data_IF_671590811549
#
_entry.id   IF_671590811549
#
_cell.length_a   1.000
_cell.length_b   1.000
_cell.length_c   1.000
_cell.angle_alpha   90.00
_cell.angle_beta   90.00
_cell.angle_gamma   90.00
#
_symmetry.space_group_name_H-M   'P 1'
#
loop_
_entity.id
_entity.type
_entity.pdbx_description
1 polymer ?
#
# COMPACT_ATOMS: atom_id res chain seq x y z
N UNK A 1 31.61 -51.33 61.47
CA UNK A 1 33.02 -50.85 61.30
C UNK A 1 32.85 -50.19 59.86
N UNK A 2 33.17 -48.97 59.84
CA UNK A 2 33.48 -48.09 58.88
C UNK A 2 33.30 -48.50 57.13
N UNK A 3 32.66 -46.76 56.72
CA UNK A 3 32.62 -46.07 56.52
C UNK A 3 32.02 -45.15 55.49
N UNK A 4 31.53 -43.83 56.00
CA UNK A 4 30.99 -42.83 55.63
C UNK A 4 31.73 -42.02 54.28
N UNK A 5 31.18 -41.65 53.54
CA UNK A 5 31.53 -40.35 52.38
C UNK A 5 30.08 -39.71 51.77
N UNK A 6 29.81 -38.85 52.18
CA UNK A 6 29.06 -37.49 51.62
C UNK A 6 29.40 -37.44 50.48
N UNK A 7 28.32 -37.24 49.82
CA UNK A 7 28.35 -36.03 47.95
C UNK A 7 27.10 -35.34 48.17
N UNK A 8 26.83 -34.37 48.32
CA UNK A 8 26.38 -33.16 48.16
C UNK A 8 26.00 -32.73 46.75
N UNK A 9 24.68 -33.21 46.01
CA UNK A 9 24.69 -31.94 44.89
C UNK A 9 23.39 -32.09 44.98
N UNK A 10 23.46 -30.34 44.48
CA UNK A 10 22.44 -29.21 44.36
C UNK A 10 22.88 -29.18 42.47
N UNK A 11 21.66 -29.43 42.28
CA UNK A 11 21.06 -28.58 41.09
C UNK A 11 19.80 -28.77 40.69
N UNK A 12 19.64 -27.34 40.66
CA UNK A 12 17.90 -26.72 40.33
C UNK A 12 17.44 -26.99 39.56
N UNK A 13 15.74 -27.65 39.47
CA UNK A 13 14.98 -27.62 38.18
C UNK A 13 14.93 -26.31 37.88
N UNK A 14 15.49 -25.59 36.56
CA UNK A 14 15.03 -24.45 35.95
C UNK A 14 13.66 -25.28 34.95
N UNK A 15 12.61 -24.20 35.47
CA UNK A 15 11.59 -24.24 34.75
C UNK A 15 11.72 -23.89 33.50
N UNK A 16 11.97 -24.62 32.53
CA UNK A 16 11.65 -24.10 30.88
C UNK A 16 10.29 -23.41 30.93
N UNK A 17 10.23 -22.45 31.14
CA UNK A 17 8.92 -21.39 30.02
C UNK A 17 8.89 -21.25 28.79
N UNK A 18 9.11 -22.38 27.93
CA UNK A 18 9.00 -23.02 26.76
C UNK A 18 7.90 -20.88 25.93
N UNK A 19 8.31 -19.63 26.18
CA UNK A 19 7.52 -19.08 25.32
C UNK A 19 7.49 -19.06 24.00
N UNK A 20 6.73 -19.80 23.67
CA UNK A 20 6.21 -20.20 21.88
C UNK A 20 5.31 -18.67 21.56
N UNK A 21 6.09 -17.80 20.84
CA UNK A 21 6.46 -16.66 20.18
C UNK A 21 5.07 -17.12 18.88
N UNK A 22 3.94 -17.35 18.92
CA UNK A 22 2.76 -17.51 17.92
C UNK A 22 3.11 -15.98 17.07
N UNK A 23 4.11 -16.18 15.78
CA UNK A 23 4.04 -15.39 14.95
C UNK A 23 2.86 -15.40 14.21
N UNK A 24 1.75 -14.53 14.82
CA UNK A 24 0.73 -14.30 13.28
C UNK A 24 0.91 -13.64 12.41
N UNK A 25 0.81 -14.57 11.16
CA UNK A 25 0.70 -14.16 10.01
C UNK A 25 0.86 -12.11 9.86
N UNK A 26 1.55 -11.94 9.16
CA UNK A 26 1.63 -10.06 8.75
C UNK A 26 -0.32 -10.50 8.46
N UNK A 27 -0.87 -9.68 8.30
CA UNK A 27 -2.63 -9.73 8.52
C UNK A 27 -2.74 -8.94 7.01
N UNK A 28 -3.05 -9.37 6.23
CA UNK A 28 -3.69 -8.25 4.99
C UNK A 28 -4.61 -6.90 5.61
N UNK A 29 -4.42 -6.51 5.42
CA UNK A 29 -5.07 -5.40 5.95
C UNK A 29 -6.22 -5.65 5.26
N UNK A 30 -7.46 -5.94 5.63
CA UNK A 30 -8.53 -6.80 5.28
C UNK A 30 -9.27 -6.10 6.59
N UNK A 31 -10.59 -5.66 5.88
CA UNK A 31 -11.51 -4.78 6.93
C UNK A 31 -13.32 -5.24 5.99
N UNK A 32 -14.13 -5.86 7.06
CA UNK A 32 -15.57 -5.81 6.38
C UNK A 32 -16.07 -4.28 5.51
N UNK A 33 -16.83 -4.65 4.64
CA UNK A 33 -17.15 -3.41 3.87
C UNK A 33 -18.05 -2.52 4.38
N UNK A 34 -18.20 -1.27 4.40
CA UNK A 34 -18.59 -0.84 5.04
C UNK A 34 -20.50 -0.43 5.18
N UNK A 35 -21.17 -0.19 5.47
CA UNK A 35 -22.36 0.18 5.59
C UNK A 35 -22.77 0.61 3.84
N UNK A 36 -23.93 0.52 3.81
CA UNK A 36 -24.50 1.23 2.45
C UNK A 36 -24.57 2.83 2.45
N UNK A 37 -23.95 3.30 1.59
CA UNK A 37 -23.41 4.89 1.65
C UNK A 37 -22.16 5.17 2.15
N UNK A 38 -21.55 4.54 2.95
CA UNK A 38 -20.20 4.77 3.85
C UNK A 38 -19.01 4.10 2.40
N UNK A 39 -18.23 4.95 2.30
CA UNK A 39 -16.89 4.16 2.57
C UNK A 39 -15.44 4.38 3.27
N UNK A 40 -15.91 4.97 4.14
CA UNK A 40 -14.72 4.64 5.13
C UNK A 40 -14.41 3.11 5.85
N UNK A 41 -12.93 2.71 5.95
CA UNK A 41 -12.87 1.71 6.22
C UNK A 41 -11.51 1.55 7.17
N UNK A 42 -11.50 0.55 8.41
CA UNK A 42 -10.06 0.70 8.79
C UNK A 42 -9.90 2.29 9.95
N UNK A 43 -8.99 1.48 10.51
CA UNK A 43 -8.49 2.94 11.65
C UNK A 43 -7.27 3.06 11.58
N UNK A 44 -6.13 4.23 11.71
CA UNK A 44 -5.35 4.68 11.86
C UNK A 44 -4.19 4.47 13.47
N UNK A 45 -3.50 3.64 13.37
CA UNK A 45 -2.87 3.22 14.29
C UNK A 45 -1.65 4.38 14.71
N UNK A 46 -0.91 4.40 16.05
CA UNK A 46 0.51 4.94 16.43
C UNK A 46 1.42 4.29 16.57
N UNK A 47 2.51 4.43 16.10
CA UNK A 47 4.01 3.31 16.38
C UNK A 47 4.99 4.78 17.07
N UNK A 48 5.19 3.70 17.93
CA UNK A 48 6.61 4.15 18.12
C UNK A 48 7.58 3.71 17.78
N UNK A 49 8.75 4.70 17.34
CA UNK A 49 9.98 4.17 17.18
C UNK A 49 10.97 4.06 17.82
N UNK A 50 11.58 3.12 17.87
CA UNK A 50 12.26 1.72 18.44
C UNK A 50 13.63 2.40 18.80
N UNK A 51 14.52 2.70 19.26
CA UNK A 51 16.14 2.66 19.43
C UNK A 51 17.03 1.32 18.94
N UNK A 52 16.61 1.24 17.82
CA UNK A 52 17.06 -0.17 17.45
C UNK A 52 17.64 -0.25 15.81
N UNK A 53 18.05 1.12 15.22
CA UNK A 53 18.19 1.53 13.95
C UNK A 53 17.24 1.05 12.73
N UNK A 54 15.76 0.75 13.24
CA UNK A 54 15.35 0.53 12.16
C UNK A 54 15.16 1.52 11.34
N UNK A 55 15.12 1.26 9.66
CA UNK A 55 14.35 2.01 8.85
C UNK A 55 12.40 2.25 8.64
N UNK A 56 12.46 3.42 7.86
CA UNK A 56 10.88 3.61 7.65
C UNK A 56 10.15 2.65 6.79
N UNK A 57 11.00 1.82 5.84
CA UNK A 57 10.82 1.10 5.34
C UNK A 57 10.23 -0.41 5.97
N UNK A 58 10.67 -0.68 6.91
CA UNK A 58 10.92 -2.05 8.00
C UNK A 58 9.18 -1.70 8.75
N UNK A 59 9.73 -0.38 8.94
CA UNK A 59 8.08 -0.10 9.62
C UNK A 59 6.80 -0.51 8.46
N UNK A 60 7.15 0.20 7.27
CA UNK A 60 5.99 0.10 6.40
C UNK A 60 5.66 -1.27 5.78
N UNK A 61 6.61 -2.06 5.77
CA UNK A 61 6.70 -3.13 6.00
C UNK A 61 5.81 -4.52 6.87
N UNK A 62 6.22 -3.84 8.61
CA UNK A 62 5.30 -4.25 9.81
C UNK A 62 3.87 -4.29 9.85
N UNK A 63 3.68 -3.01 9.02
CA UNK A 63 1.94 -2.75 9.26
C UNK A 63 1.36 -2.94 7.99
N UNK A 64 1.87 -3.44 6.48
CA UNK A 64 1.69 -3.54 5.60
C UNK A 64 0.96 -1.91 4.83
N UNK A 65 1.60 -1.04 4.87
CA UNK A 65 1.33 0.02 4.20
C UNK A 65 2.53 0.59 3.26
N UNK A 66 2.34 1.55 2.53
CA UNK A 66 3.24 1.80 1.04
C UNK A 66 4.26 2.78 1.71
N UNK A 67 5.68 2.92 1.61
CA UNK A 67 6.62 3.30 1.92
C UNK A 67 6.00 5.12 1.90
N UNK A 68 5.78 5.67 0.47
CA UNK A 68 5.09 6.94 0.20
C UNK A 68 3.69 7.34 1.32
N UNK A 69 3.20 6.42 1.34
CA UNK A 69 1.95 6.81 2.56
C UNK A 69 2.12 7.10 3.39
N UNK A 70 3.53 6.21 4.11
CA UNK A 70 3.72 6.30 5.56
C UNK A 70 4.56 7.93 5.70
N UNK A 71 5.24 8.37 4.27
CA UNK A 71 5.64 9.88 4.57
C UNK A 71 4.98 11.13 4.53
N UNK A 72 4.14 10.41 3.87
CA UNK A 72 2.69 11.52 3.63
C UNK A 72 2.13 11.77 4.63
N UNK A 73 2.01 10.67 5.48
CA UNK A 73 1.11 10.45 6.85
C UNK A 73 2.18 11.18 7.94
N UNK A 74 3.43 11.49 8.05
CA UNK A 74 4.40 11.75 8.87
C UNK A 74 5.54 12.71 8.34
N UNK A 75 4.75 13.76 7.79
CA UNK A 75 5.91 15.20 7.13
C UNK A 75 7.17 15.44 8.31
N UNK A 76 8.42 14.86 7.74
CA UNK A 76 9.38 15.70 8.08
C UNK A 76 10.04 14.31 8.76
N UNK A 77 9.50 13.09 9.18
CA UNK A 77 10.54 12.29 9.16
C UNK A 77 11.50 11.81 8.18
N UNK A 78 12.55 11.11 9.35
CA UNK A 78 14.11 10.67 8.22
C UNK A 78 13.95 9.37 7.94
N UNK A 79 13.54 9.24 6.49
CA UNK A 79 13.08 7.57 6.16
C UNK A 79 14.18 6.53 6.35
N UNK A 80 15.56 7.07 6.06
CA UNK A 80 16.70 5.82 6.79
C UNK A 80 16.68 5.66 8.46
N UNK A 81 16.85 6.52 9.21
CA UNK A 81 16.21 6.25 10.74
C UNK A 81 15.67 7.22 11.08
N UNK A 82 14.70 6.79 11.54
CA UNK A 82 13.50 7.28 12.28
C UNK A 82 14.02 7.82 13.32
N UNK A 83 13.32 9.00 14.25
CA UNK A 83 14.15 9.33 15.13
C UNK A 83 13.64 8.37 16.37
N UNK A 84 14.51 7.45 17.19
CA UNK A 84 14.03 6.91 18.42
C UNK A 84 12.74 7.79 19.25
N UNK A 85 11.87 7.29 19.58
CA UNK A 85 11.35 8.10 20.74
C UNK A 85 10.19 8.60 19.76
N UNK A 86 10.07 8.62 18.86
CA UNK A 86 9.32 9.63 17.87
C UNK A 86 7.49 8.52 17.74
N UNK A 87 6.69 9.21 17.36
CA UNK A 87 5.38 8.60 17.19
C UNK A 87 4.96 8.71 15.90
N UNK A 88 5.03 7.91 15.28
CA UNK A 88 4.58 7.63 13.80
C UNK A 88 3.24 7.31 13.74
N UNK A 89 2.26 8.01 12.61
CA UNK A 89 1.00 7.83 12.31
C UNK A 89 0.73 6.56 11.34
N UNK A 90 0.24 5.53 11.52
CA UNK A 90 -0.10 4.46 10.75
C UNK A 90 -0.92 4.61 9.88
N UNK A 91 -1.18 4.91 8.58
CA UNK A 91 -2.27 5.31 7.69
C UNK A 91 -3.30 3.81 7.30
N UNK A 92 -4.02 3.26 8.27
CA UNK A 92 -4.53 2.30 7.72
C UNK A 92 -6.25 3.10 7.60
N UNK A 93 -6.37 3.71 8.03
CA UNK A 93 -8.08 4.40 7.75
C UNK A 93 -7.89 4.93 6.29
N UNK A 94 -8.98 4.88 5.67
CA UNK A 94 -9.35 4.90 3.75
C UNK A 94 -10.38 4.86 3.65
N UNK A 95 -10.72 5.96 2.54
CA UNK A 95 -12.05 6.25 1.45
C UNK A 95 -11.81 5.03 0.71
N UNK A 96 -12.50 4.05 0.25
CA UNK A 96 -12.86 3.18 -0.79
C UNK A 96 -12.92 3.96 -2.33
N UNK A 97 -12.06 3.73 -3.35
CA UNK A 97 -12.01 4.26 -4.52
C UNK A 97 -14.02 4.34 -4.69
N UNK A 98 -14.00 5.36 -5.52
CA UNK A 98 -15.56 5.45 -6.37
C UNK A 98 -15.32 4.59 -7.26
N UNK A 99 -15.47 3.29 -7.25
CA UNK A 99 -15.41 2.70 -8.06
C UNK A 99 -16.20 1.18 -7.93
N UNK A 100 -16.86 0.13 -8.80
CA UNK A 100 -17.56 -1.02 -8.27
C UNK A 100 -16.61 -1.37 -7.31
N UNK A 101 -17.28 -2.16 -6.39
CA UNK A 101 -16.46 -2.93 -5.24
C UNK A 101 -16.46 -4.43 -5.76
N UNK A 102 -16.17 -4.57 -6.49
CA UNK A 102 -15.81 -6.01 -7.57
C UNK A 102 -14.31 -5.92 -8.08
N UNK A 103 -14.03 -7.63 -7.89
CA UNK A 103 -12.40 -7.73 -8.17
C UNK A 103 -11.34 -6.89 -7.35
N UNK A 104 -11.15 -6.58 -8.13
CA UNK A 104 -9.49 -5.78 -8.26
C UNK A 104 -9.86 -4.57 -8.47
N UNK A 105 -9.81 -3.31 -8.02
CA UNK A 105 -9.45 -1.93 -8.16
C UNK A 105 -8.19 -1.75 -7.82
N UNK A 106 -7.36 -0.79 -8.52
CA UNK A 106 -6.04 -0.35 -8.15
C UNK A 106 -5.91 1.04 -9.00
N UNK A 107 -5.92 1.97 -7.39
CA UNK A 107 -5.78 3.23 -7.82
C UNK A 107 -4.04 4.08 -7.69
N UNK A 108 -3.82 4.05 -8.35
CA UNK A 108 -2.30 4.48 -8.90
C UNK A 108 -1.66 5.63 -8.16
N UNK A 109 -2.51 6.53 -7.82
CA UNK A 109 -2.92 8.27 -7.09
C UNK A 109 -2.09 7.57 -5.96
N UNK A 110 -2.50 6.48 -5.07
CA UNK A 110 -2.22 6.33 -3.43
C UNK A 110 -1.46 4.97 -3.21
N UNK A 111 -1.44 4.37 -4.52
CA UNK A 111 -0.06 3.19 -4.85
C UNK A 111 -0.74 1.88 -3.55
N UNK A 112 -1.93 1.40 -4.23
CA UNK A 112 -3.02 0.61 -3.33
C UNK A 112 -3.77 -0.01 -4.20
N UNK A 113 -4.22 -1.24 -4.28
CA UNK A 113 -4.97 -2.78 -4.81
C UNK A 113 -5.86 -2.25 -3.73
N UNK A 114 -7.39 -2.70 -3.82
CA UNK A 114 -7.78 -3.10 -3.54
C UNK A 114 -8.97 -4.42 -3.76
N UNK A 115 -9.04 -5.25 -3.16
CA UNK A 115 -9.42 -6.58 -3.40
C UNK A 115 -10.67 -6.76 -2.69
N UNK A 116 -11.89 -7.09 -3.99
CA UNK A 116 -13.25 -7.35 -3.28
C UNK A 116 -13.08 -8.75 -3.61
N UNK A 117 -13.15 -9.77 -2.71
CA UNK A 117 -13.65 -10.96 -3.31
C UNK A 117 -15.01 -11.67 -3.11
N UNK A 118 -15.34 -12.67 -4.06
CA UNK A 118 -16.41 -12.91 -4.87
C UNK A 118 -17.76 -13.54 -3.36
N UNK A 119 -18.59 -13.13 -3.13
CA UNK A 119 -19.24 -13.41 -2.07
C UNK A 119 -19.32 -13.37 -0.77
N UNK A 120 -18.28 -12.25 -0.11
CA UNK A 120 -17.38 -11.78 1.00
C UNK A 120 -18.00 -10.51 0.99
N UNK A 121 -18.40 -9.82 2.08
CA UNK A 121 -18.80 -8.57 2.74
C UNK A 121 -17.23 -7.85 3.51
N UNK A 122 -15.97 -7.84 2.34
CA UNK A 122 -14.73 -7.50 2.98
C UNK A 122 -13.60 -7.46 1.59
N UNK A 123 -12.67 -6.02 1.99
CA UNK A 123 -12.49 -5.54 1.21
C UNK A 123 -11.13 -5.82 1.98
N UNK A 124 -9.84 -6.52 1.09
CA UNK A 124 -8.27 -6.35 1.48
C UNK A 124 -7.78 -5.19 0.66
N UNK A 125 -6.66 -4.78 1.32
CA UNK A 125 -5.81 -3.45 0.61
C UNK A 125 -4.56 -3.56 0.82
N UNK A 126 -3.65 -3.79 -0.23
CA UNK A 126 -2.11 -4.32 -0.86
C UNK A 126 -1.93 -2.94 -0.92
N UNK A 127 -0.55 -2.67 -0.32
CA UNK A 127 0.08 -1.15 -0.88
C UNK A 127 0.97 -1.85 -2.11
N UNK A 128 1.41 -0.71 -2.90
CA UNK A 128 2.01 -1.75 -4.34
C UNK A 128 2.79 -0.87 -4.56
N UNK A 129 4.01 -1.02 -5.64
CA UNK A 129 4.94 -0.43 -6.69
C UNK A 129 4.51 -0.20 -8.34
N UNK A 130 4.93 1.01 -8.81
CA UNK A 130 4.29 1.19 -10.48
C UNK A 130 5.37 1.58 -10.97
N UNK A 131 5.14 1.78 -12.18
CA UNK A 131 6.10 2.36 -13.21
C UNK A 131 6.61 2.98 -12.91
N UNK A 132 8.00 3.51 -12.88
CA UNK A 132 8.62 4.62 -12.83
C UNK A 132 8.39 5.56 -14.20
N UNK A 133 9.04 6.65 -13.50
CA UNK A 133 8.41 7.76 -14.72
C UNK A 133 9.85 7.34 -15.90
N UNK A 134 9.22 8.18 -16.96
CA UNK A 134 9.97 8.23 -18.55
C UNK A 134 10.11 7.28 -19.37
N UNK A 135 9.37 7.59 -20.30
CA UNK A 135 9.72 6.33 -21.61
C UNK A 135 8.57 5.70 -21.35
N UNK A 136 8.57 4.55 -21.26
CA UNK A 136 7.58 3.37 -21.44
C UNK A 136 7.12 2.41 -20.56
N UNK A 137 7.84 2.81 -19.45
CA UNK A 137 7.86 2.33 -17.86
C UNK A 137 6.80 2.19 -17.00
N UNK A 138 5.63 3.41 -17.98
CA UNK A 138 4.65 3.62 -16.79
C UNK A 138 2.98 2.69 -16.79
N UNK A 139 2.53 2.92 -15.67
CA UNK A 139 1.86 1.93 -15.65
C UNK A 139 0.20 2.74 -16.07
N UNK A 140 -0.64 2.02 -16.93
CA UNK A 140 -1.59 2.92 -17.89
C UNK A 140 -2.85 2.43 -16.96
N UNK A 141 -4.12 3.53 -16.21
CA UNK A 141 -5.36 3.06 -16.28
C UNK A 141 -5.66 2.53 -17.14
N UNK A 142 -6.93 1.30 -16.89
CA UNK A 142 -7.63 0.50 -17.87
C UNK A 142 -8.61 -0.08 -16.71
N UNK A 143 -9.43 -0.89 -17.76
CA UNK A 143 -10.64 -1.79 -17.41
C UNK A 143 -9.91 -2.96 -17.83
N UNK A 144 -9.83 -4.31 -17.61
CA UNK A 144 -9.23 -5.38 -17.82
C UNK A 144 -9.99 -6.68 -16.88
N UNK A 145 -9.23 -7.56 -17.75
CA UNK A 145 -9.31 -9.35 -16.56
C UNK A 145 -7.87 -9.49 -16.20
N UNK A 146 -8.11 -11.01 -15.46
CA UNK A 146 -6.88 -11.77 -15.02
C UNK A 146 -7.03 -12.22 -16.01
N UNK A 147 -6.11 -12.58 -17.14
CA UNK A 147 -5.76 -13.90 -18.12
C UNK A 147 -5.04 -14.77 -17.18
N UNK A 148 -4.07 -14.92 -16.83
CA UNK A 148 -3.40 -16.11 -16.41
C UNK A 148 -2.84 -15.91 -15.03
N UNK A 149 -2.50 -17.05 -14.22
CA UNK A 149 -1.21 -16.43 -13.17
C UNK A 149 -0.39 -18.35 -12.96
N UNK A 150 0.77 -17.70 -12.92
CA UNK A 150 2.04 -18.66 -12.51
C UNK A 150 2.84 -18.77 -11.28
N UNK A 151 2.63 -19.64 -10.64
CA UNK A 151 3.88 -19.74 -9.63
C UNK A 151 5.27 -19.85 -10.25
N UNK A 152 6.29 -19.62 -9.81
CA UNK A 152 7.14 -19.67 -9.92
C UNK A 152 7.59 -19.02 -11.11
N UNK A 153 7.36 -17.68 -11.91
CA UNK A 153 7.44 -17.17 -13.01
C UNK A 153 9.15 -17.40 -13.47
N UNK A 154 9.16 -17.33 -14.77
CA UNK A 154 10.28 -17.11 -15.61
C UNK A 154 10.29 -15.68 -16.11
N UNK A 155 11.47 -14.50 -15.66
CA UNK A 155 11.08 -13.51 -15.85
C UNK A 155 12.06 -13.44 -17.80
N UNK A 156 11.51 -12.99 -18.68
CA UNK A 156 12.28 -12.72 -20.31
C UNK A 156 11.59 -10.78 -20.15
N UNK A 157 13.01 -10.21 -19.95
CA UNK A 157 13.38 -8.91 -20.14
C UNK A 157 12.48 -8.46 -21.51
N UNK A 158 11.84 -7.31 -21.57
CA UNK A 158 11.40 -6.68 -22.93
C UNK A 158 12.60 -6.13 -23.88
N UNK A 159 12.23 -5.85 -25.20
CA UNK A 159 13.45 -5.90 -25.73
C UNK A 159 13.91 -3.99 -25.32
N UNK A 160 12.78 -3.07 -24.50
CA UNK A 160 13.03 -1.44 -24.38
C UNK A 160 14.18 -1.90 -22.86
N UNK A 161 13.66 -2.61 -21.81
CA UNK A 161 14.28 -3.35 -20.97
C UNK A 161 15.89 -3.76 -21.14
N UNK A 162 15.96 -4.38 -21.77
CA UNK A 162 17.21 -4.81 -22.21
C UNK A 162 18.50 -3.71 -22.66
N UNK A 163 17.72 -2.81 -23.89
CA UNK A 163 17.78 -1.61 -24.41
C UNK A 163 18.49 -0.96 -23.40
N UNK A 164 18.04 -0.55 -22.37
CA UNK A 164 18.27 0.18 -21.75
C UNK A 164 19.15 -0.31 -20.19
N UNK A 165 19.27 -1.65 -19.87
CA UNK A 165 20.19 -2.02 -19.23
C UNK A 165 21.88 -1.83 -20.03
N UNK A 166 21.72 -2.41 -21.33
CA UNK A 166 22.59 -2.34 -22.02
C UNK A 166 23.10 -1.43 -21.97
N UNK A 167 22.21 0.13 -22.70
CA UNK A 167 23.32 1.13 -22.22
C UNK A 167 23.53 1.79 -20.50
N UNK A 168 23.74 1.23 -19.83
CA UNK A 168 24.14 1.04 -18.31
C UNK A 168 25.13 -0.12 -18.40
N UNK A 169 25.60 -0.45 -19.54
CA UNK A 169 26.45 -1.21 -19.61
C UNK A 169 26.65 -2.63 -18.46
N UNK A 170 25.36 -3.07 -18.21
CA UNK A 170 24.41 -4.48 -18.10
C UNK A 170 23.95 -4.92 -19.02
N UNK A 171 24.43 -5.84 -19.76
CA UNK A 171 23.52 -7.21 -20.26
C UNK A 171 23.02 -8.45 -19.41
N UNK A 172 21.59 -8.08 -19.70
CA UNK A 172 21.09 -8.94 -19.16
C UNK A 172 20.67 -10.15 -19.81
N UNK A 173 20.38 -11.79 -19.18
CA UNK A 173 19.88 -12.69 -20.24
C UNK A 173 19.01 -12.96 -20.96
N UNK A 174 18.92 -13.65 -21.56
CA UNK A 174 17.51 -13.74 -22.22
C UNK A 174 15.94 -14.21 -21.68
N UNK A 175 16.52 -14.99 -20.54
CA UNK A 175 15.69 -15.62 -19.57
C UNK A 175 16.22 -15.64 -18.14
N UNK A 176 15.29 -15.17 -17.12
CA UNK A 176 16.15 -15.16 -15.75
C UNK A 176 14.74 -16.36 -15.43
N UNK A 177 15.72 -17.55 -14.97
CA UNK A 177 15.21 -18.27 -14.21
C UNK A 177 13.83 -17.79 -13.17
N UNK A 178 13.20 -19.06 -12.84
CA UNK A 178 12.30 -19.14 -11.43
C UNK A 178 13.66 -19.19 -10.32
N UNK A 179 13.35 -18.37 -9.42
CA UNK A 179 14.28 -18.56 -8.15
C UNK A 179 14.28 -16.92 -7.14
N UNK A 180 15.33 -17.49 -5.73
CA UNK A 180 15.29 -15.64 -5.22
C UNK A 180 15.74 -14.71 -5.82
N UNK A 181 16.63 -14.76 -6.72
CA UNK A 181 17.09 -14.30 -8.17
C UNK A 181 15.61 -13.37 -9.18
N UNK A 182 15.25 -14.10 -8.88
CA UNK A 182 14.08 -13.66 -9.88
C UNK A 182 13.58 -12.15 -9.86
N UNK A 183 13.11 -10.89 -10.42
CA UNK A 183 13.27 -9.58 -10.37
C UNK A 183 11.68 -9.43 -10.02
N UNK A 184 10.26 -10.99 -10.11
CA UNK A 184 9.12 -10.58 -10.04
C UNK A 184 8.96 -11.88 -8.92
N UNK A 185 9.57 -11.78 -8.18
CA UNK A 185 9.26 -12.86 -7.10
C UNK A 185 8.83 -14.66 -7.57
N UNK A 186 8.04 -14.96 -6.72
CA UNK A 186 7.39 -16.54 -6.33
C UNK A 186 6.16 -16.41 -7.20
N UNK A 187 4.97 -15.22 -7.48
CA UNK A 187 4.27 -15.22 -8.15
C UNK A 187 3.78 -14.23 -8.86
N UNK A 188 3.51 -14.66 -10.25
CA UNK A 188 2.82 -13.67 -11.04
C UNK A 188 1.09 -13.91 -11.66
N UNK A 189 0.30 -12.71 -12.00
CA UNK A 189 -0.74 -12.74 -12.25
C UNK A 189 -1.13 -12.13 -13.45
N UNK A 190 -1.31 -12.42 -14.79
CA UNK A 190 -1.38 -11.41 -16.12
C UNK A 190 -2.84 -10.89 -16.19
N UNK A 191 -2.55 -9.42 -16.11
CA UNK A 191 -3.14 -8.59 -17.13
C UNK A 191 -3.74 -9.34 -18.44
N UNK A 192 -5.34 -8.75 -19.12
CA UNK A 192 -5.74 -9.29 -20.64
C UNK A 192 -5.26 -8.72 -21.14
N UNK A 193 -5.54 -6.68 -20.98
CA UNK A 193 -4.78 -5.95 -21.54
C UNK A 193 -3.84 -5.60 -22.46
N UNK A 194 -3.46 -5.22 -23.14
CA UNK A 194 -1.98 -5.27 -24.12
C UNK A 194 -1.19 -6.29 -24.46
N UNK A 195 -2.32 -7.34 -24.81
CA UNK A 195 -1.62 -8.63 -25.14
C UNK A 195 -0.73 -9.80 -24.27
N UNK A 196 -1.46 -9.48 -22.60
CA UNK A 196 -0.79 -9.88 -21.62
C UNK A 196 0.92 -8.81 -21.22
N UNK A 197 1.20 -7.79 -21.30
CA UNK A 197 2.29 -7.44 -21.15
C UNK A 197 2.23 -7.00 -19.90
N UNK A 198 1.12 -6.43 -18.63
CA UNK A 198 0.66 -5.91 -17.88
C UNK A 198 0.60 -7.27 -16.80
N UNK A 199 1.60 -7.23 -15.80
CA UNK A 199 1.70 -8.21 -14.74
C UNK A 199 1.26 -7.54 -13.03
N UNK A 200 0.52 -8.52 -12.33
CA UNK A 200 0.78 -8.16 -10.56
C UNK A 200 1.64 -9.25 -10.43
N UNK A 201 2.70 -8.86 -9.66
CA UNK A 201 3.81 -9.82 -9.38
C UNK A 201 4.56 -9.59 -7.68
N UNK A 202 5.18 -10.47 -7.48
CA UNK A 202 6.46 -10.39 -6.21
C UNK A 202 7.22 -9.60 -6.66
N UNK A 203 8.68 -9.70 -5.64
CA UNK A 203 9.46 -8.57 -5.88
C UNK A 203 10.50 -9.20 -4.94
N UNK A 204 11.54 -9.88 -5.25
CA UNK A 204 13.03 -10.10 -4.48
C UNK A 204 13.74 -8.80 -3.72
N UNK A 205 13.78 -7.49 -4.16
CA UNK A 205 13.76 -7.16 -3.38
C UNK A 205 12.95 -6.14 -2.41
N UNK A 206 13.76 -5.89 -1.13
CA UNK A 206 13.22 -5.36 0.42
C UNK A 206 13.01 -4.27 0.47
N UNK A 207 12.60 -3.77 -0.55
CA UNK A 207 12.07 -2.05 -1.00
C UNK A 207 11.46 -1.74 -2.44
N UNK A 208 10.70 -0.79 -2.69
CA UNK A 208 10.24 -0.25 -3.78
C UNK A 208 8.14 -0.91 -3.83
N UNK A 209 8.13 -1.13 -2.47
CA UNK A 209 6.35 -1.36 -2.77
C UNK A 209 5.81 0.50 -2.03
N UNK A 210 4.86 1.00 -2.44
CA UNK A 210 4.35 2.02 -2.22
C UNK A 210 5.61 3.45 -3.01
N UNK A 211 6.05 2.76 -3.86
CA UNK A 211 6.96 3.97 -4.76
C UNK A 211 6.51 3.64 -6.40
N UNK A 212 7.59 4.08 -7.02
CA UNK A 212 7.46 4.06 -8.77
C UNK A 212 9.08 3.69 -9.17
N UNK A 213 8.76 2.02 -9.21
CA UNK A 213 10.07 1.59 -9.59
C UNK A 213 10.05 0.64 -10.58
N UNK A 214 8.89 -0.11 -10.61
CA UNK A 214 9.14 -0.76 -11.67
C UNK A 214 9.09 -0.36 -13.58
N UNK A 215 9.16 -1.48 -14.53
CA UNK A 215 9.23 -1.37 -15.71
C UNK A 215 7.57 -1.32 -16.29
N UNK A 216 6.52 -0.83 -15.56
CA UNK A 216 5.24 -0.83 -15.94
C UNK A 216 4.42 -1.73 -15.41
N UNK A 217 4.65 -3.07 -14.67
CA UNK A 217 4.58 -3.88 -14.26
C UNK A 217 3.30 -3.30 -12.37
N UNK A 218 2.76 -4.22 -11.91
CA UNK A 218 2.23 -3.39 -10.38
C UNK A 218 3.29 -4.97 -9.35
N UNK A 219 3.89 -4.28 -8.63
CA UNK A 219 4.94 -5.17 -7.69
C UNK A 219 4.05 -4.94 -6.15
N UNK A 220 4.06 -6.31 -5.80
CA UNK A 220 3.17 -6.62 -4.06
C UNK A 220 4.86 -7.19 -3.70
N UNK A 221 4.29 -6.83 -2.40
CA UNK A 221 5.25 -7.86 -1.44
C UNK A 221 4.87 -9.32 -1.72
N UNK A 222 5.86 -10.31 -1.10
CA UNK A 222 5.68 -11.42 -1.81
C UNK A 222 4.79 -11.88 -1.00
N UNK A 223 4.25 -12.09 0.12
CA UNK A 223 3.38 -12.63 0.97
C UNK A 223 2.03 -12.26 0.15
N UNK A 224 2.15 -11.01 0.06
CA UNK A 224 1.10 -10.31 -0.58
C UNK A 224 0.34 -10.68 -1.74
N UNK A 225 1.40 -11.27 -2.67
CA UNK A 225 1.13 -11.82 -4.40
C UNK A 225 1.17 -13.31 -3.96
N UNK A 226 1.07 -14.05 -2.95
CA UNK A 226 1.37 -14.98 -2.43
C UNK A 226 -0.36 -15.45 -2.38
N UNK A 227 -0.57 -14.47 -1.15
CA UNK A 227 -1.93 -14.72 -0.79
C UNK A 227 -2.96 -14.12 -1.78
N UNK A 228 -2.90 -13.18 -2.40
CA UNK A 228 -4.10 -12.90 -3.92
C UNK A 228 -3.72 -13.88 -4.79
N UNK A 229 -2.75 -14.57 -5.31
CA UNK A 229 -2.28 -15.01 -6.42
C UNK A 229 -3.48 -16.74 -5.56
N UNK A 230 -3.28 -16.93 -4.76
CA UNK A 230 -4.12 -18.14 -4.14
C UNK A 230 -6.24 -17.95 -4.28
N UNK A 231 -6.65 -16.93 -4.14
CA UNK A 231 -7.59 -16.15 -4.18
C UNK A 231 -7.97 -15.87 -5.43
N UNK A 232 -7.48 -15.22 -5.99
CA UNK A 232 -7.81 -14.99 -7.58
C UNK A 232 -7.78 -16.01 -8.96
N UNK A 233 -8.75 -16.03 -9.76
CA UNK A 233 -9.02 -16.52 -11.13
C UNK A 233 -8.83 -15.63 -12.02
N UNK A 234 -8.45 -16.48 -13.06
CA UNK A 234 -8.69 -15.77 -14.25
C UNK A 234 -10.09 -15.24 -14.26
N UNK A 235 -10.13 -14.29 -14.87
CA UNK A 235 -11.67 -13.75 -15.23
C UNK A 235 -12.02 -13.06 -14.41
N UNK A 236 -10.99 -12.86 -13.33
CA UNK A 236 -11.41 -11.81 -12.11
C UNK A 236 -11.13 -10.21 -13.06
N UNK A 237 -12.15 -9.42 -12.51
CA UNK A 237 -11.75 -7.93 -12.76
C UNK A 237 -11.90 -7.09 -12.38
N UNK A 238 -10.49 -6.32 -13.29
CA UNK A 238 -9.49 -4.99 -12.83
C UNK A 238 -9.70 -4.08 -13.25
N UNK A 239 -9.74 -3.18 -12.58
CA UNK A 239 -10.24 -1.91 -12.70
C UNK A 239 -8.94 -0.82 -12.24
N UNK A 240 -8.13 -0.16 -13.20
CA UNK A 240 -7.16 0.46 -13.00
C UNK A 240 -7.12 1.99 -12.89
N UNK A 241 -7.62 2.60 -12.00
CA UNK A 241 -7.71 4.16 -12.18
C UNK A 241 -6.82 4.92 -11.11
N UNK A 242 -6.54 6.41 -11.63
CA UNK A 242 -5.80 7.43 -10.76
C UNK A 242 -6.45 8.18 -10.74
N UNK A 243 -6.95 8.60 -8.92
CA UNK A 243 -7.35 8.63 -8.48
C UNK A 243 -6.99 9.98 -7.13
N UNK A 244 -6.34 10.72 -7.04
CA UNK A 244 -5.65 11.13 -5.79
C UNK A 244 -6.31 12.04 -4.71
N UNK A 245 -7.57 12.19 -5.05
CA UNK A 245 -8.65 12.57 -4.20
C UNK A 245 -9.97 11.64 -4.18
N UNK A 246 -10.28 11.52 -2.86
CA UNK A 246 -11.56 10.80 -2.68
C UNK A 246 -12.31 11.55 -1.42
N UNK A 247 -13.86 11.40 -1.84
CA UNK A 247 -14.89 12.03 -0.77
C UNK A 247 -16.01 11.34 -0.84
N UNK A 248 -16.54 11.74 0.53
CA UNK A 248 -17.43 10.64 0.94
C UNK A 248 -18.49 11.44 1.68
N UNK A 249 -19.46 11.23 1.51
CA UNK A 249 -20.75 11.99 2.57
C UNK A 249 -20.98 10.90 3.59
N UNK A 250 -21.01 10.45 4.53
CA UNK A 250 -21.05 9.06 5.55
C UNK A 250 -22.48 9.15 6.18
N UNK A 251 -22.74 8.26 6.66
CA UNK A 251 -24.16 8.05 6.90
C UNK A 251 -24.39 8.63 8.26
N UNK A 252 -23.89 9.19 8.89
CA UNK A 252 -23.78 9.73 9.91
C UNK A 252 -23.69 11.03 9.88
N UNK A 253 -23.80 11.65 8.73
CA UNK A 253 -23.46 13.37 8.38
C UNK A 253 -22.37 14.19 7.94
N UNK A 254 -21.16 12.74 8.78
CA UNK A 254 -19.26 13.63 8.22
C UNK A 254 -19.77 13.67 6.87
N UNK A 255 -18.67 14.54 6.26
CA UNK A 255 -17.87 15.01 5.16
C UNK A 255 -16.36 14.86 5.07
N UNK A 256 -16.12 13.67 4.49
CA UNK A 256 -14.62 13.07 4.66
C UNK A 256 -14.41 13.19 3.58
N UNK A 257 -12.79 13.50 3.30
CA UNK A 257 -11.62 13.99 2.17
C UNK A 257 -10.69 13.18 2.24
N UNK A 258 -10.13 12.30 1.48
CA UNK A 258 -8.75 11.96 1.73
C UNK A 258 -8.08 12.22 0.33
N UNK A 259 -6.58 12.99 0.79
CA UNK A 259 -6.24 13.46 -0.45
C UNK A 259 -4.56 12.78 -0.27
N UNK A 260 -3.94 12.72 -1.75
CA UNK A 260 -2.88 12.23 -1.81
C UNK A 260 -1.92 12.98 -2.91
N UNK A 261 -0.66 13.00 -2.96
CA UNK A 261 -0.12 13.72 -4.00
C UNK A 261 -0.44 12.68 -5.15
N UNK A 262 -0.53 13.52 -6.31
CA UNK A 262 -0.74 13.16 -7.72
C UNK A 262 0.27 12.75 -8.05
N UNK A 263 0.23 11.90 -9.53
CA UNK A 263 1.57 11.36 -9.74
C UNK A 263 1.72 11.98 -10.94
N UNK A 264 3.26 12.62 -10.67
CA UNK A 264 4.33 13.08 -11.64
C UNK A 264 3.88 12.36 -13.26
N UNK A 265 4.03 13.71 -13.82
CA UNK A 265 4.00 13.23 -15.08
C UNK A 265 5.43 13.12 -16.07
N UNK A 266 6.69 14.06 -15.27
CA UNK A 266 8.22 14.19 -15.19
C UNK A 266 9.05 14.13 -14.13
N UNK A 267 9.82 13.85 -14.77
CA UNK A 267 10.82 13.52 -13.76
C UNK A 267 11.42 14.80 -12.14
N UNK A 268 11.06 16.12 -12.86
CA UNK A 268 11.03 17.13 -12.59
C UNK A 268 10.22 18.12 -11.72
N UNK A 269 8.83 16.65 -11.22
CA UNK A 269 7.41 17.76 -11.40
C UNK A 269 7.74 17.22 -9.32
N UNK A 270 7.15 18.61 -8.37
CA UNK A 270 6.58 18.43 -7.23
C UNK A 270 5.15 17.95 -6.75
N UNK A 271 5.11 16.40 -6.89
CA UNK A 271 4.07 15.74 -6.06
C UNK A 271 3.03 17.15 -5.26
N UNK A 272 3.67 17.47 -4.31
CA UNK A 272 3.39 18.37 -3.29
C UNK A 272 2.75 19.75 -3.82
N UNK A 273 3.52 20.03 -4.80
CA UNK A 273 2.62 21.30 -5.35
C UNK A 273 1.61 21.33 -6.92
N UNK A 274 1.50 19.91 -7.70
CA UNK A 274 1.19 19.81 -8.34
C UNK A 274 -0.44 19.92 -8.27
N UNK A 275 -1.31 20.66 -9.35
CA UNK A 275 -2.48 20.61 -9.15
C UNK A 275 -3.37 19.21 -9.10
N UNK A 276 -4.23 18.99 -8.27
CA UNK A 276 -5.31 18.52 -8.40
C UNK A 276 -6.54 19.32 -9.05
N UNK A 277 -7.24 17.98 -10.28
CA UNK A 277 -8.18 18.56 -10.93
C UNK A 277 -9.46 17.96 -10.18
N UNK A 278 -10.01 18.76 -9.81
CA UNK A 278 -11.71 17.94 -9.65
C UNK A 278 -12.37 17.88 -10.49
N UNK A 279 -13.55 16.82 -10.23
CA UNK A 279 -14.48 16.93 -11.31
C UNK A 279 -16.00 17.39 -10.63
N UNK A 280 -16.74 17.32 -11.51
CA UNK A 280 -18.03 18.28 -11.05
C UNK A 280 -18.90 18.03 -9.39
N UNK A 281 -18.87 16.27 -9.10
CA UNK A 281 -18.95 16.29 -7.87
C UNK A 281 -18.36 16.29 -6.74
N UNK A 282 -16.70 16.13 -6.65
CA UNK A 282 -16.25 16.96 -6.13
C UNK A 282 -16.08 18.23 -5.96
N UNK A 283 -16.17 19.15 -6.82
CA UNK A 283 -16.37 20.54 -6.93
C UNK A 283 -17.86 20.78 -5.80
N UNK A 284 -18.72 20.17 -6.44
CA UNK A 284 -20.06 20.46 -5.46
C UNK A 284 -19.86 19.88 -3.82
N UNK A 285 -18.80 18.49 -3.98
CA UNK A 285 -18.23 18.37 -2.45
C UNK A 285 -17.26 19.91 -1.97
N UNK A 286 -16.63 19.94 -2.49
CA UNK A 286 -15.62 21.07 -2.11
C UNK A 286 -17.21 22.38 -1.88
N UNK A 287 -17.79 22.71 -2.08
CA UNK A 287 -18.44 23.56 -2.43
C UNK A 287 -19.34 23.57 -0.74
N UNK A 288 -19.81 22.69 -0.57
CA UNK A 288 -20.43 22.04 1.12
C UNK A 288 -19.59 21.97 1.97
N UNK A 289 -18.04 22.40 2.05
CA UNK A 289 -17.51 21.14 3.40
C UNK A 289 -17.18 22.76 3.48
N UNK A 290 -16.56 22.36 5.08
CA UNK A 290 -15.65 23.51 5.98
C UNK A 290 -14.37 24.13 4.82
N UNK A 291 -14.69 25.17 4.43
CA UNK A 291 -13.56 25.74 3.66
C UNK A 291 -12.14 25.57 4.18
N UNK A 292 -11.43 26.23 5.33
CA UNK A 292 -10.43 26.65 6.03
C UNK A 292 -9.59 25.09 6.14
N UNK A 293 -10.57 23.84 6.65
CA UNK A 293 -9.95 22.59 6.49
C UNK A 293 -9.49 21.69 5.51
N UNK A 294 -10.99 22.03 4.11
CA UNK A 294 -11.02 21.71 3.09
C UNK A 294 -9.55 22.43 2.45
N UNK A 295 -9.22 23.34 2.68
CA UNK A 295 -7.64 23.71 1.91
C UNK A 295 -6.89 23.42 3.09
N UNK A 296 -6.58 23.31 3.73
CA UNK A 296 -5.90 22.33 4.83
C UNK A 296 -5.52 21.44 4.35
N UNK A 297 -6.03 20.44 4.04
CA UNK A 297 -6.32 19.17 3.67
C UNK A 297 -5.89 19.14 1.99
N UNK A 298 -6.57 19.97 1.33
CA UNK A 298 -5.32 20.16 -0.15
C UNK A 298 -4.19 20.60 -0.07
N UNK A 299 -3.68 20.95 0.93
CA UNK A 299 -2.29 22.04 0.84
C UNK A 299 -1.23 20.81 1.48
N UNK A 300 -2.16 20.28 2.88
CA UNK A 300 -1.29 18.85 3.38
C UNK A 300 -1.02 17.67 2.73
N UNK A 301 -2.23 17.30 1.91
CA UNK A 301 -2.14 15.92 1.59
C UNK A 301 -1.31 14.97 2.11
N UNK A 302 -2.32 14.43 3.15
CA UNK A 302 -1.75 13.65 4.42
C UNK A 302 -1.69 11.94 4.18
N UNK A 303 -2.31 12.04 2.42
CA UNK A 303 -3.02 10.16 2.21
C UNK A 303 -3.80 10.02 3.31
N UNK A 304 -4.51 10.39 4.27
CA UNK A 304 -5.48 9.88 5.56
C UNK A 304 -7.06 10.43 5.55
N UNK A 305 -8.21 9.88 5.49
CA UNK A 305 -9.24 10.85 6.02
C UNK A 305 -9.24 11.98 7.12
N UNK A 306 -9.77 13.14 6.38
CA UNK A 306 -9.96 14.48 7.19
C UNK A 306 -11.42 14.48 6.70
N UNK A 307 -12.15 14.49 8.33
CA UNK A 307 -13.52 15.37 8.52
C UNK A 307 -13.60 16.98 7.92
N UNK A 308 -14.13 17.25 7.21
CA UNK A 308 -14.35 18.29 6.48
C UNK A 308 -15.63 19.06 6.65
N UNK A 309 -16.53 18.38 7.88
CA UNK A 309 -18.40 18.66 7.87
C UNK A 309 -17.97 20.54 8.49
N UNK A 310 -19.19 21.03 7.66
CA UNK A 310 -18.91 22.34 8.51
C UNK A 310 -19.64 22.76 9.38
N UNK A 311 -19.29 23.07 10.59
CA UNK A 311 -19.46 23.62 11.75
C UNK A 311 -20.36 24.95 11.60
N UNK A 312 -21.55 25.01 11.78
CA UNK A 312 -22.15 26.46 12.38
C UNK A 312 -21.36 27.04 13.41
N UNK A 313 -20.39 27.65 13.36
CA UNK A 313 -20.67 28.51 14.66
C UNK A 313 -21.47 29.29 15.08
N UNK A 314 -21.70 28.60 16.54
CA UNK A 314 -22.72 29.35 17.41
C UNK A 314 -22.26 30.48 17.78
N UNK A 315 -23.27 31.28 17.06
CA UNK A 315 -23.41 32.79 17.77
C UNK A 315 -23.41 32.69 19.17
N UNK A 316 -22.34 33.00 19.30
CA UNK A 316 -22.42 33.58 21.19
C UNK A 316 -23.39 34.36 21.24
N UNK A 317 -24.34 34.13 21.74
CA UNK A 317 -25.39 34.90 22.28
C UNK A 317 -24.52 35.75 23.50
N UNK A 318 -24.15 37.18 23.28
CA UNK A 318 -24.07 38.03 24.23
C UNK A 318 -25.39 38.42 24.97
N UNK A 319 -25.11 38.04 26.44
CA UNK A 319 -26.08 38.01 27.56
C UNK A 319 -25.46 39.47 27.39
#
# INVERSE_FOLDING_TARGET
>A
MMMTVRLTRWIALFALAATVAIALPARANTWPLPPAGSRLVGENRFHMVENDGGSLEAIAKKYNVGFLALLQANPGVDPYVPRPGSVLTIPLQTLLPDAPREGLVINLAELRLYYYPPGKNEVTVYPIGIGQLGGDTLTPTMVTTVSDKRANPTWTPTANIRARYKAQGIELPAVVPAGPDNPMGHHAIRLAAYGGVYLLHGTNADFGIGMRVSSGCIRLRDGDIETLFRVITPGTKVNIINTPIKVSEEPDGRRLVEIHQPLSKNIGDDPQTLPITLNAAMQAFKARANSAVMEKAMDVRSGMPVDVTPHTEVTQQTM
#
